data_IF_767672763686
#
_entry.id   IF_767672763686
#
_cell.length_a   1.000
_cell.length_b   1.000
_cell.length_c   1.000
_cell.angle_alpha   90.00
_cell.angle_beta   90.00
_cell.angle_gamma   90.00
#
_symmetry.space_group_name_H-M   'P 1'
#
loop_
_entity.id
_entity.type
_entity.pdbx_description
1 polymer ?
#
# COMPACT_ATOMS: atom_id res chain seq x y z
N UNK A 1 4.81 6.20 -4.21
CA UNK A 1 4.21 6.92 -3.56
C UNK A 1 5.09 7.59 -2.64
N UNK A 2 4.66 9.37 -2.52
CA UNK A 2 5.50 10.19 -2.20
C UNK A 2 4.24 10.77 -1.44
N UNK A 3 5.27 11.09 -0.21
CA UNK A 3 4.93 11.83 0.63
C UNK A 3 3.51 12.94 0.83
N UNK A 4 3.98 13.63 0.40
CA UNK A 4 3.23 15.05 -0.26
C UNK A 4 1.97 14.57 -0.88
N UNK A 5 1.79 13.74 -1.68
CA UNK A 5 0.62 12.84 -2.38
C UNK A 5 0.01 12.35 -1.49
N UNK A 6 0.49 11.55 -0.63
CA UNK A 6 -0.41 11.08 1.17
C UNK A 6 -0.83 12.00 1.98
N UNK A 7 -0.34 13.31 1.40
CA UNK A 7 -1.19 14.23 2.41
C UNK A 7 -2.27 14.64 2.38
N UNK A 8 -2.53 15.07 0.53
CA UNK A 8 -3.47 15.94 -0.11
C UNK A 8 -4.70 14.70 -0.20
N UNK A 9 -4.53 13.43 0.02
CA UNK A 9 -5.41 12.68 -0.04
C UNK A 9 -6.61 12.77 1.17
N UNK A 10 -7.86 12.37 1.05
CA UNK A 10 -8.65 12.05 2.52
C UNK A 10 -8.57 10.93 3.20
N UNK A 11 -9.01 11.17 4.33
CA UNK A 11 -9.39 9.70 5.14
C UNK A 11 -9.51 8.66 4.50
N UNK A 12 -10.47 8.90 3.60
CA UNK A 12 -11.75 7.63 2.69
C UNK A 12 -10.86 7.67 1.14
N UNK A 13 -9.77 8.40 1.11
CA UNK A 13 -8.95 8.18 -0.12
C UNK A 13 -8.00 7.27 0.16
N UNK A 14 -7.17 7.69 1.29
CA UNK A 14 -5.87 6.45 1.91
C UNK A 14 -7.18 5.49 2.33
N UNK A 15 -7.96 4.96 2.83
CA UNK A 15 -8.93 3.96 3.22
C UNK A 15 -9.33 2.91 1.70
N UNK A 16 -9.51 3.68 1.04
CA UNK A 16 -9.94 2.65 -0.36
C UNK A 16 -8.29 2.39 -1.31
N UNK A 17 -7.33 3.29 -1.00
CA UNK A 17 -6.33 2.78 -1.58
C UNK A 17 -5.60 1.77 -1.31
N UNK A 18 -5.43 1.99 0.15
CA UNK A 18 -4.46 0.92 1.19
C UNK A 18 -5.96 -0.67 0.73
N UNK A 19 -7.24 -0.91 0.90
CA UNK A 19 -7.36 -1.81 0.39
C UNK A 19 -7.08 -2.30 -1.16
N UNK A 20 -7.05 -1.31 -2.32
CA UNK A 20 -6.63 -1.84 -3.50
C UNK A 20 -5.01 -2.26 -3.19
N UNK A 21 -4.56 -1.60 -2.54
CA UNK A 21 -2.89 -2.29 -2.53
C UNK A 21 -2.67 -3.75 -1.53
N UNK A 22 -3.48 -3.69 -0.37
CA UNK A 22 -4.11 -5.17 0.03
C UNK A 22 -4.58 -5.98 -0.92
N UNK A 23 -5.11 -5.97 -1.43
CA UNK A 23 -6.01 -7.00 -2.57
C UNK A 23 -4.75 -7.32 -3.51
N UNK A 24 -3.61 -6.44 -4.43
CA UNK A 24 -2.88 -6.20 -5.20
C UNK A 24 -1.67 -7.56 -4.76
N UNK A 25 -1.25 -7.18 -3.07
CA UNK A 25 -0.61 -7.44 -2.33
C UNK A 25 -0.90 -9.30 -2.54
N UNK A 26 -2.09 -9.68 -1.74
CA UNK A 26 -2.99 -10.60 -2.34
C UNK A 26 -2.46 -11.26 -3.76
N UNK A 27 -2.82 -10.74 -4.97
CA UNK A 27 -2.92 -11.34 -6.06
C UNK A 27 -1.21 -11.89 -6.45
N UNK A 28 -0.27 -10.50 -5.78
CA UNK A 28 1.36 -11.11 -6.00
C UNK A 28 1.47 -12.69 -5.93
N UNK A 29 0.77 -12.77 -4.05
CA UNK A 29 1.59 -13.87 -3.35
C UNK A 29 0.64 -15.03 -4.18
N UNK A 30 -0.61 -14.63 -4.48
CA UNK A 30 -0.91 -15.97 -5.25
C UNK A 30 -0.07 -16.48 -6.13
N UNK A 31 0.21 -15.71 -7.06
CA UNK A 31 0.99 -15.81 -8.57
C UNK A 31 2.56 -16.44 -7.81
N UNK A 32 2.46 -15.98 -7.31
CA UNK A 32 4.23 -16.73 -6.37
C UNK A 32 3.99 -18.06 -6.26
N UNK A 33 2.99 -18.42 -4.74
CA UNK A 33 2.36 -19.54 -4.86
C UNK A 33 1.89 -20.56 -6.07
N UNK A 34 1.24 -20.12 -6.65
CA UNK A 34 1.21 -20.89 -7.87
C UNK A 34 2.21 -21.51 -8.92
N UNK A 35 3.60 -20.71 -8.85
CA UNK A 35 5.12 -21.14 -9.36
C UNK A 35 5.15 -19.88 -10.14
N UNK A 36 4.06 -18.97 -10.06
CA UNK A 36 3.97 -18.11 -11.40
C UNK A 36 5.60 -17.35 -11.30
N UNK A 37 5.94 -16.89 -12.66
CA UNK A 37 7.05 -15.85 -12.82
C UNK A 37 6.92 -14.68 -12.34
N UNK A 38 8.14 -13.90 -11.63
CA UNK A 38 7.86 -13.00 -10.80
C UNK A 38 8.12 -12.21 -11.76
N UNK A 39 7.58 -11.17 -12.59
CA UNK A 39 8.24 -10.54 -13.46
C UNK A 39 8.60 -9.21 -12.71
N UNK A 40 8.55 -8.89 -11.30
CA UNK A 40 9.19 -7.76 -10.98
C UNK A 40 9.45 -8.22 -9.55
N UNK A 41 10.54 -8.44 -9.21
CA UNK A 41 10.49 -9.07 -7.85
C UNK A 41 10.70 -7.62 -6.73
N UNK A 42 11.13 -6.27 -7.24
CA UNK A 42 10.75 -5.31 -6.15
C UNK A 42 9.57 -5.01 -5.93
N UNK A 43 8.34 -5.47 -6.87
CA UNK A 43 6.63 -5.09 -6.35
C UNK A 43 6.17 -4.96 -5.44
N UNK A 44 6.54 -6.50 -4.56
CA UNK A 44 5.97 -6.47 -3.40
C UNK A 44 6.20 -6.22 -2.49
N UNK A 45 7.87 -5.39 -2.36
CA UNK A 45 8.11 -4.56 -1.30
C UNK A 45 7.70 -3.48 -1.30
N UNK A 46 7.67 -2.48 -2.73
CA UNK A 46 7.08 -1.40 -3.28
C UNK A 46 5.50 -1.25 -2.46
N UNK A 47 4.53 -2.22 -2.95
CA UNK A 47 3.17 -2.46 -1.98
C UNK A 47 3.38 -2.57 -0.54
N UNK A 48 4.56 -2.81 0.17
CA UNK A 48 4.33 -3.28 1.76
C UNK A 48 4.75 -1.45 2.25
N UNK A 49 5.90 -1.54 1.34
CA UNK A 49 6.18 0.26 1.85
C UNK A 49 4.93 0.79 1.31
N UNK A 50 4.40 1.19 0.45
CA UNK A 50 3.15 2.34 0.42
C UNK A 50 2.31 1.71 1.56
N UNK A 51 1.87 0.46 1.85
CA UNK A 51 0.94 0.02 2.78
C UNK A 51 1.52 0.79 3.83
N UNK A 52 2.99 0.42 4.39
CA UNK A 52 2.92 1.27 5.55
C UNK A 52 3.14 2.59 5.82
N UNK A 53 3.68 3.51 4.27
CA UNK A 53 3.12 4.89 4.58
C UNK A 53 1.53 5.54 4.69
N UNK A 54 0.32 4.78 4.19
CA UNK A 54 -0.84 5.28 4.47
C UNK A 54 -0.70 4.74 5.82
N UNK A 55 -0.79 3.50 6.45
CA UNK A 55 -1.01 3.62 7.87
C UNK A 55 -0.02 4.62 8.46
N UNK A 56 0.83 4.98 8.49
CA UNK A 56 2.03 6.27 8.91
C UNK A 56 1.42 7.50 9.31
N UNK A 57 0.48 7.80 7.90
CA UNK A 57 -0.14 9.37 7.69
C UNK A 57 -1.62 9.28 8.70
N UNK A 58 -2.07 8.06 8.45
CA UNK A 58 -3.26 7.73 9.40
C UNK A 58 -3.14 7.82 10.83
N UNK A 59 -2.21 7.48 11.27
CA UNK A 59 -1.58 7.47 12.54
C UNK A 59 -1.24 9.02 13.08
N UNK A 60 -0.53 9.38 11.86
CA UNK A 60 0.49 10.88 12.43
C UNK A 60 -1.42 12.09 12.45
N UNK A 61 -2.14 11.70 11.37
CA UNK A 61 -3.65 12.22 11.56
C UNK A 61 -4.18 11.95 12.97
N UNK A 62 -4.20 10.66 13.14
CA UNK A 62 -4.75 10.44 14.36
C UNK A 62 -4.17 10.93 16.03
N UNK A 63 -3.19 11.07 15.98
CA UNK A 63 -2.39 11.71 17.04
C UNK A 63 -2.49 13.23 17.38
N UNK A 64 -2.52 14.06 16.18
CA UNK A 64 -2.78 15.15 15.47
C UNK A 64 -4.36 16.01 16.05
N UNK A 65 -5.18 15.33 16.48
CA UNK A 65 -6.35 15.61 16.39
C UNK A 65 -6.77 15.31 17.96
#
# INVERSE_FOLDING_TARGET
>A
MKKKDLKKMSDADLDKQLKELRLELMKERGNIEMGGNVKNPGRIRTIRKNIARILTMKTERAKSK
#
